data_IF_619861910473
#
_entry.id   IF_619861910473
#
_cell.length_a   1.000
_cell.length_b   1.000
_cell.length_c   1.000
_cell.angle_alpha   90.00
_cell.angle_beta   90.00
_cell.angle_gamma   90.00
#
_symmetry.space_group_name_H-M   'P 1'
#
loop_
_entity.id
_entity.type
_entity.pdbx_description
1 polymer ?
#
# COMPACT_ATOMS: atom_id res chain seq x y z
N UNK A 1 10.44 6.07 -27.60
CA UNK A 1 10.24 3.96 -27.84
C UNK A 1 11.25 3.59 -26.75
N UNK A 2 12.07 3.99 -26.64
CA UNK A 2 13.30 3.73 -25.10
C UNK A 2 12.85 3.40 -23.99
N UNK A 3 12.53 4.60 -23.63
CA UNK A 3 12.05 4.73 -22.01
C UNK A 3 10.71 3.47 -21.64
N UNK A 4 10.46 3.01 -22.90
CA UNK A 4 9.35 2.01 -21.92
C UNK A 4 9.70 0.28 -22.09
N UNK A 5 11.24 0.38 -22.43
CA UNK A 5 11.85 -0.97 -22.37
C UNK A 5 12.67 -0.87 -21.35
N UNK A 6 13.42 -0.04 -20.48
CA UNK A 6 14.18 -0.22 -19.25
C UNK A 6 12.97 -0.43 -18.23
N UNK A 7 12.03 0.09 -18.13
CA UNK A 7 11.07 -0.40 -17.30
C UNK A 7 10.60 -1.88 -17.46
N UNK A 8 10.79 -2.77 -17.91
CA UNK A 8 9.98 -3.86 -18.57
C UNK A 8 11.05 -5.34 -17.69
N UNK A 9 12.22 -5.69 -17.34
CA UNK A 9 13.14 -5.99 -16.66
C UNK A 9 13.35 -6.15 -15.50
N UNK A 10 13.11 -4.88 -14.76
CA UNK A 10 13.09 -4.90 -13.41
C UNK A 10 12.12 -4.04 -12.62
N UNK A 11 10.92 -3.66 -13.47
CA UNK A 11 9.49 -3.53 -13.07
C UNK A 11 8.76 -4.63 -12.99
N UNK A 12 9.15 -5.84 -13.07
CA UNK A 12 8.03 -7.07 -12.74
C UNK A 12 8.18 -7.53 -11.33
N UNK A 13 9.67 -7.05 -11.13
CA UNK A 13 9.18 -8.07 -9.64
C UNK A 13 8.75 -7.52 -8.72
N UNK A 14 8.32 -5.72 -9.17
CA UNK A 14 7.41 -5.10 -7.94
C UNK A 14 5.80 -4.70 -8.33
N UNK A 15 5.74 -4.69 -9.16
CA UNK A 15 4.38 -4.40 -9.44
C UNK A 15 4.17 -5.70 -10.41
N UNK A 16 2.85 -6.66 -9.55
CA UNK A 16 2.36 -7.54 -10.31
C UNK A 16 1.23 -7.72 -11.59
N UNK A 17 0.97 -6.03 -11.78
CA UNK A 17 -0.17 -5.82 -12.45
C UNK A 17 0.36 -4.45 -13.12
N UNK A 18 0.12 -3.83 -13.72
CA UNK A 18 -0.27 -2.55 -14.77
C UNK A 18 -1.41 -2.55 -15.90
N UNK A 19 -2.29 -2.46 -15.32
CA UNK A 19 -3.69 -1.72 -16.11
C UNK A 19 -4.00 -0.50 -16.87
N UNK A 20 -4.01 -0.04 -18.08
CA UNK A 20 -4.42 1.16 -18.59
C UNK A 20 -5.97 1.07 -18.75
N UNK A 21 -6.60 1.20 -18.53
CA UNK A 21 -8.05 1.98 -18.47
C UNK A 21 -9.10 3.15 -18.78
N UNK A 22 -9.79 3.85 -18.79
CA UNK A 22 -10.22 5.16 -19.48
C UNK A 22 -9.17 6.25 -19.48
N UNK A 23 -7.81 5.63 -20.18
CA UNK A 23 -6.45 6.77 -20.16
C UNK A 23 -6.06 6.94 -18.88
N UNK A 24 -6.79 5.80 -17.47
CA UNK A 24 -5.66 5.97 -16.55
C UNK A 24 -4.99 4.78 -16.03
N UNK A 25 -3.97 4.95 -15.89
CA UNK A 25 -2.91 3.34 -15.37
C UNK A 25 -2.93 3.44 -14.27
N UNK A 26 -3.42 2.08 -13.91
CA UNK A 26 -3.32 1.50 -12.79
C UNK A 26 -2.10 0.94 -12.31
N UNK A 27 -1.53 0.95 -11.37
CA UNK A 27 -0.50 -0.13 -11.11
C UNK A 27 -0.86 -0.66 -9.68
N UNK A 28 -0.36 -1.94 -9.71
CA UNK A 28 -0.62 -3.09 -8.68
C UNK A 28 0.67 -3.30 -7.83
N UNK A 29 0.69 -3.22 -6.75
CA UNK A 29 1.97 -3.73 -6.39
C UNK A 29 1.57 -5.56 -6.20
N UNK A 30 2.83 -6.23 -6.11
CA UNK A 30 2.79 -7.65 -5.31
C UNK A 30 2.31 -7.24 -3.81
N UNK A 31 1.85 -8.36 -3.04
CA UNK A 31 1.31 -8.47 -1.93
C UNK A 31 2.92 -8.17 -0.57
N UNK A 32 2.48 -6.97 0.06
CA UNK A 32 3.67 -6.92 1.34
C UNK A 32 2.77 -7.13 2.44
N UNK A 33 3.98 -7.56 3.58
CA UNK A 33 3.20 -7.30 4.50
C UNK A 33 3.14 -6.11 5.29
N UNK A 34 3.37 -4.68 5.35
CA UNK A 34 3.12 -3.51 5.86
C UNK A 34 4.11 -2.78 4.91
N UNK A 35 3.98 -1.04 5.30
CA UNK A 35 5.09 -0.08 5.01
C UNK A 35 5.86 -0.13 5.97
N UNK A 36 7.10 -0.47 5.64
CA UNK A 36 8.20 -0.41 6.90
C UNK A 36 8.64 0.72 7.22
N UNK A 37 8.68 1.94 6.06
CA UNK A 37 8.98 3.12 6.14
C UNK A 37 8.24 4.13 5.23
N UNK A 38 8.39 5.19 5.08
CA UNK A 38 8.15 6.37 4.15
C UNK A 38 8.99 7.94 4.34
N UNK A 39 9.61 8.70 3.92
CA UNK A 39 10.02 9.51 3.50
C UNK A 39 9.73 10.53 2.43
N UNK A 40 8.54 11.75 2.88
CA UNK A 40 8.57 12.94 1.75
C UNK A 40 10.12 13.48 1.48
N UNK A 41 10.22 14.10 -0.02
CA UNK A 41 11.17 14.76 -0.54
C UNK A 41 10.73 15.49 -1.20
N UNK A 42 10.22 16.66 -0.45
CA UNK A 42 9.42 17.56 -1.58
C UNK A 42 10.64 18.58 -2.39
N UNK A 43 11.77 18.91 -2.22
CA UNK A 43 13.39 19.49 -3.27
C UNK A 43 13.01 18.12 -4.14
N UNK A 44 13.12 17.09 -4.27
CA UNK A 44 12.94 15.90 -5.17
C UNK A 44 11.93 15.47 -5.67
N UNK A 45 11.10 16.13 -5.18
CA UNK A 45 9.30 15.93 -5.95
C UNK A 45 9.09 14.65 -5.85
N UNK A 46 9.54 13.72 -4.70
CA UNK A 46 9.30 12.26 -4.21
C UNK A 46 9.00 12.52 -2.95
N UNK A 47 7.79 10.99 -3.21
CA UNK A 47 7.66 10.89 -1.26
C UNK A 47 7.84 9.01 -1.71
N UNK A 48 8.62 8.88 -1.25
CA UNK A 48 9.33 7.12 -0.83
C UNK A 48 8.57 6.40 0.19
N UNK A 49 8.22 5.28 -0.26
CA UNK A 49 7.37 4.13 0.28
C UNK A 49 8.44 3.06 0.52
N UNK A 50 8.58 2.55 1.87
CA UNK A 50 9.32 1.22 1.99
C UNK A 50 8.29 0.50 2.31
N UNK A 51 8.47 -1.12 1.45
CA UNK A 51 7.63 -1.95 1.73
C UNK A 51 8.50 -3.85 2.81
N UNK A 52 7.87 -4.19 3.89
CA UNK A 52 8.41 -4.91 4.00
C UNK A 52 8.17 -6.40 3.66
N UNK A 53 8.92 -7.33 3.29
CA UNK A 53 8.22 -8.32 2.33
C UNK A 53 7.20 -9.53 3.46
N UNK A 54 6.67 -9.86 2.59
CA UNK A 54 5.56 -11.16 3.18
C UNK A 54 6.37 -12.34 3.59
N UNK A 55 7.70 -12.71 2.67
CA UNK A 55 8.31 -14.62 3.05
C UNK A 55 9.41 -13.86 4.10
N UNK A 56 10.48 -12.59 4.12
CA UNK A 56 11.73 -12.93 4.44
C UNK A 56 10.98 -11.12 5.57
N UNK A 57 11.06 -11.02 6.38
CA UNK A 57 10.69 -9.76 7.37
C UNK A 57 12.09 -8.75 6.92
N UNK A 58 13.54 -9.21 6.79
CA UNK A 58 14.73 -8.88 6.57
C UNK A 58 14.75 -7.83 4.98
N UNK A 59 14.19 -8.14 3.95
CA UNK A 59 13.87 -7.93 2.54
C UNK A 59 12.91 -6.85 2.68
N UNK A 60 13.30 -5.50 2.10
CA UNK A 60 12.89 -4.83 2.02
C UNK A 60 12.45 -4.42 0.60
N UNK A 61 11.40 -3.74 -0.14
CA UNK A 61 11.29 -2.75 -1.17
C UNK A 61 10.81 -1.54 -1.17
N UNK A 62 10.91 -0.69 -2.34
CA UNK A 62 10.48 0.34 -2.55
C UNK A 62 10.03 0.99 -3.63
N UNK A 63 9.04 2.14 -3.43
CA UNK A 63 8.74 2.86 -4.76
C UNK A 63 8.60 4.78 -4.36
N UNK A 64 8.94 5.49 -5.06
CA UNK A 64 8.50 6.48 -4.81
C UNK A 64 7.12 7.18 -5.82
N UNK A 65 6.23 7.41 -5.16
CA UNK A 65 4.87 8.14 -5.45
C UNK A 65 4.90 9.04 -6.58
N UNK A 66 4.50 9.27 -7.42
CA UNK A 66 4.49 10.26 -8.61
C UNK A 66 4.72 11.56 -8.22
N UNK A 67 5.02 12.41 -8.74
CA UNK A 67 4.97 13.88 -8.85
C UNK A 67 3.84 14.54 -9.19
N UNK A 68 3.64 15.54 -8.53
CA UNK A 68 2.58 16.04 -9.68
C UNK A 68 2.79 17.58 -10.49
N UNK A 69 3.08 16.50 -11.70
CA UNK A 69 3.54 17.46 -12.38
C UNK A 69 2.17 17.52 -13.38
N UNK A 70 2.46 18.88 -13.99
CA UNK A 70 1.13 19.78 -14.47
C UNK A 70 0.46 18.68 -15.27
N UNK A 71 -1.16 18.27 -14.56
CA UNK A 71 -1.78 17.71 -15.29
C UNK A 71 -2.58 16.23 -14.76
N UNK A 72 -1.84 15.93 -13.64
CA UNK A 72 -1.88 14.99 -12.44
C UNK A 72 -2.01 15.14 -11.48
N UNK A 73 -3.52 15.49 -10.86
CA UNK A 73 -3.71 15.96 -9.80
C UNK A 73 -4.03 14.83 -8.61
N UNK A 74 -3.67 14.83 -7.28
CA UNK A 74 -3.88 14.33 -6.34
C UNK A 74 -5.30 14.25 -6.05
N UNK A 75 -5.69 13.20 -6.24
CA UNK A 75 -7.08 13.39 -5.48
C UNK A 75 -7.82 12.52 -3.72
N UNK A 76 -6.65 11.48 -3.38
CA UNK A 76 -6.83 11.22 -2.13
C UNK A 76 -6.14 9.75 -1.65
N UNK A 77 -5.87 9.44 -0.61
CA UNK A 77 -6.07 8.06 -0.34
C UNK A 77 -7.43 7.42 -0.22
N UNK A 78 -7.14 5.88 -0.84
CA UNK A 78 -8.47 4.89 -0.44
C UNK A 78 -7.75 3.79 0.36
N UNK A 79 -9.32 3.12 0.78
CA UNK A 79 -8.85 1.88 1.43
C UNK A 79 -9.90 0.96 0.89
N UNK A 80 -9.32 -0.53 0.92
CA UNK A 80 -10.09 -1.40 0.26
C UNK A 80 -9.65 -2.69 0.44
N UNK A 81 -10.38 -3.75 0.13
CA UNK A 81 -10.41 -5.31 -0.30
C UNK A 81 -10.78 -5.62 -1.91
N UNK A 82 -9.80 -6.94 -2.06
CA UNK A 82 -10.33 -7.23 -3.41
C UNK A 82 -10.25 -9.19 -3.17
N UNK A 83 -10.76 -9.63 -3.72
CA UNK A 83 -10.93 -11.44 -3.62
C UNK A 83 -9.55 -12.06 -4.82
N UNK A 84 -8.35 -12.54 -4.04
CA UNK A 84 -7.67 -12.72 -4.91
C UNK A 84 -8.44 -14.15 -5.75
N UNK A 85 -7.53 -13.98 -7.12
CA UNK A 85 -7.78 -15.10 -8.17
C UNK A 85 -7.86 -16.70 -7.80
N UNK A 86 -6.79 -16.75 -7.42
CA UNK A 86 -6.02 -17.82 -6.51
C UNK A 86 -5.86 -17.61 -4.66
N UNK A 87 -5.80 -18.24 -4.19
CA UNK A 87 -5.10 -17.98 -2.66
C UNK A 87 -4.06 -17.21 -2.63
N UNK A 88 -3.34 -16.83 -1.74
CA UNK A 88 -1.81 -16.61 -1.61
C UNK A 88 -1.60 -16.89 -0.34
N UNK A 89 -0.79 -18.13 -0.48
CA UNK A 89 0.03 -18.77 0.24
C UNK A 89 1.30 -18.57 1.08
N UNK A 90 1.17 -18.95 2.17
CA UNK A 90 2.69 -18.05 3.07
C UNK A 90 2.62 -19.12 3.72
N UNK A 91 4.08 -19.87 3.28
CA UNK A 91 4.61 -20.75 4.03
C UNK A 91 5.46 -20.25 5.42
N UNK A 92 5.78 -20.45 6.44
CA UNK A 92 6.52 -19.22 7.49
C UNK A 92 6.81 -20.86 8.39
N UNK A 93 7.78 -20.60 9.49
CA UNK A 93 8.45 -21.51 10.91
C UNK A 93 8.02 -21.10 11.69
N UNK A 94 7.44 -21.70 13.03
CA UNK A 94 7.03 -20.98 14.15
C UNK A 94 7.52 -22.55 15.27
N UNK A 95 8.56 -21.85 15.96
CA UNK A 95 9.27 -22.93 16.82
C UNK A 95 8.85 -24.13 16.17
N UNK A 96 10.09 -24.28 15.28
CA UNK A 96 10.39 -25.39 14.62
C UNK A 96 9.45 -25.83 13.95
N UNK A 97 8.18 -25.75 14.25
CA UNK A 97 7.06 -26.42 13.25
C UNK A 97 6.74 -25.42 12.01
N UNK A 98 6.78 -26.29 10.78
CA UNK A 98 6.12 -25.29 9.43
C UNK A 98 4.62 -25.19 9.34
N UNK A 99 4.34 -24.22 9.15
CA UNK A 99 2.80 -23.08 9.15
C UNK A 99 2.43 -22.75 7.86
N UNK A 100 1.14 -22.93 7.65
CA UNK A 100 1.29 -22.66 6.32
C UNK A 100 -0.37 -21.30 6.33
N UNK A 101 -0.33 -20.51 5.97
CA UNK A 101 -1.56 -19.59 5.70
C UNK A 101 -2.01 -19.21 4.68
N UNK A 102 -3.19 -19.39 4.08
CA UNK A 102 -3.64 -19.42 3.34
C UNK A 102 -4.57 -17.74 3.05
N UNK A 103 -4.38 -16.58 2.67
CA UNK A 103 -4.72 -15.62 2.18
C UNK A 103 -5.54 -15.37 0.99
N UNK A 104 -7.04 -15.09 1.00
CA UNK A 104 -8.12 -15.14 -0.28
C UNK A 104 -8.40 -13.55 -0.64
N UNK A 105 -7.77 -12.47 0.54
CA UNK A 105 -8.18 -11.23 0.47
C UNK A 105 -6.91 -10.38 0.13
N UNK A 106 -6.78 -9.73 -0.97
CA UNK A 106 -5.52 -8.45 -1.14
C UNK A 106 -6.24 -7.09 -0.29
N UNK A 107 -5.39 -6.05 1.03
CA UNK A 107 -6.16 -5.70 1.19
C UNK A 107 -4.95 -5.03 0.86
N UNK A 108 -5.67 -3.66 0.16
CA UNK A 108 -4.60 -2.39 -0.17
C UNK A 108 -4.77 -0.60 0.64
N UNK A 109 -3.86 -0.08 -0.02
CA UNK A 109 -4.43 1.44 0.15
C UNK A 109 -4.20 1.92 -1.38
N UNK A 110 -5.06 2.80 -1.48
CA UNK A 110 -4.49 3.20 -2.89
C UNK A 110 -4.48 4.50 -3.02
N UNK A 111 -2.97 4.93 -3.39
CA UNK A 111 -2.76 6.45 -3.85
C UNK A 111 -3.68 6.95 -5.19
N UNK A 112 -4.05 7.96 -4.66
CA UNK A 112 -5.26 8.32 -6.32
C UNK A 112 -4.94 9.30 -7.45
N UNK A 113 -4.54 9.52 -8.08
CA UNK A 113 -4.12 10.79 -9.01
C UNK A 113 -5.33 10.84 -10.40
N UNK A 114 -5.26 12.08 -10.71
CA UNK A 114 -6.54 12.14 -11.93
C UNK A 114 -5.68 11.26 -13.05
N UNK A 115 -4.68 10.62 -13.53
CA UNK A 115 -4.27 10.09 -14.65
C UNK A 115 -3.70 8.46 -14.15
N UNK A 116 -3.93 8.35 -13.09
CA UNK A 116 -4.01 6.81 -12.60
C UNK A 116 -3.77 6.46 -10.96
N UNK A 117 -3.20 5.32 -10.32
CA UNK A 117 -3.40 5.00 -9.26
C UNK A 117 -2.50 3.79 -8.82
N UNK A 118 -1.94 4.50 -7.41
CA UNK A 118 -1.00 3.08 -6.94
C UNK A 118 -1.96 2.60 -5.74
N UNK A 119 -2.16 1.05 -5.80
CA UNK A 119 -2.41 -0.02 -5.51
C UNK A 119 -1.40 -0.36 -4.16
N UNK A 120 -1.16 -0.02 -3.11
CA UNK A 120 -0.37 -0.95 -2.49
C UNK A 120 -0.74 -1.65 -1.64
N UNK A 121 -0.58 -3.43 -1.77
CA UNK A 121 -1.08 -4.48 -1.26
C UNK A 121 -0.57 -4.86 0.03
N UNK A 122 -1.28 -4.64 1.21
CA UNK A 122 -0.65 -5.11 2.26
C UNK A 122 -1.37 -5.87 3.53
N UNK A 123 -0.98 -6.78 3.91
CA UNK A 123 -1.47 -7.86 4.46
C UNK A 123 -1.84 -7.55 6.26
N UNK A 124 -0.98 -6.81 6.66
CA UNK A 124 -1.14 -6.26 8.03
C UNK A 124 -2.40 -5.38 8.03
N UNK A 125 -3.40 -4.63 7.04
CA UNK A 125 -4.43 -4.00 7.08
C UNK A 125 -5.83 -4.74 7.62
N UNK A 126 -5.63 -6.42 7.47
CA UNK A 126 -6.58 -6.99 7.85
C UNK A 126 -6.77 -7.15 9.30
N UNK A 127 -5.45 -6.56 10.13
CA UNK A 127 -5.30 -6.51 11.39
C UNK A 127 -6.28 -5.43 12.23
N UNK A 128 -6.28 -4.43 11.06
CA UNK A 128 -7.03 -2.88 11.82
C UNK A 128 -9.05 -3.32 11.61
N UNK A 129 -9.36 -4.62 10.24
CA UNK A 129 -10.62 -4.72 10.74
C UNK A 129 -11.05 -5.77 11.75
N UNK A 130 -10.47 -6.08 12.60
CA UNK A 130 -10.52 -7.23 13.33
C UNK A 130 -11.06 -6.58 14.91
N UNK A 131 -12.35 -6.51 15.59
CA UNK A 131 -12.40 -5.69 17.26
C UNK A 131 -11.59 -6.61 17.72
N UNK A 132 -11.33 -7.75 17.73
CA UNK A 132 -10.29 -8.55 19.01
C UNK A 132 -8.89 -8.30 18.69
N UNK A 133 -8.42 -7.46 17.69
CA UNK A 133 -6.98 -6.68 17.87
C UNK A 133 -6.86 -5.28 18.28
N UNK A 134 -7.86 -4.63 18.64
CA UNK A 134 -8.01 -3.11 19.43
C UNK A 134 -7.51 -3.19 20.73
N UNK A 135 -6.20 -2.06 21.16
CA UNK A 135 -5.86 -1.96 22.09
C UNK A 135 -4.67 -2.89 22.32
N UNK A 136 -4.29 -3.66 20.92
CA UNK A 136 -2.99 -4.53 20.87
C UNK A 136 -1.48 -3.74 20.46
N UNK A 137 -0.73 -4.00 20.97
CA UNK A 137 0.64 -2.91 20.66
C UNK A 137 0.66 -3.02 18.94
N UNK A 138 0.74 -4.41 18.41
CA UNK A 138 0.82 -4.11 17.43
C UNK A 138 -0.48 -3.61 16.20
N UNK A 139 -1.88 -3.44 16.80
CA UNK A 139 -2.74 -3.01 16.23
C UNK A 139 -2.39 -1.23 16.13
N UNK A 140 -2.35 -0.85 17.12
CA UNK A 140 -1.85 0.75 17.49
C UNK A 140 -0.92 1.52 16.54
N UNK A 141 0.36 0.36 16.53
CA UNK A 141 1.44 0.95 15.89
C UNK A 141 1.30 0.82 14.67
N UNK A 142 0.29 0.10 14.19
CA UNK A 142 0.23 0.34 12.79
C UNK A 142 -0.91 1.37 12.16
N UNK A 143 -1.50 1.41 13.02
CA UNK A 143 -3.02 2.42 13.16
C UNK A 143 -1.91 3.75 13.07
N UNK A 144 -1.38 4.22 13.86
CA UNK A 144 -0.83 5.08 14.05
C UNK A 144 0.39 5.46 12.79
N UNK A 145 0.94 4.45 12.33
CA UNK A 145 1.83 4.82 11.35
C UNK A 145 1.44 5.14 10.09
N UNK A 146 -0.26 4.63 10.19
CA UNK A 146 -0.80 4.91 9.12
C UNK A 146 -1.69 6.02 8.86
N UNK A 147 -2.12 6.52 9.73
CA UNK A 147 -2.62 7.92 9.87
C UNK A 147 -0.98 8.60 10.06
N UNK A 148 -0.15 8.88 9.96
CA UNK A 148 1.10 9.46 9.95
C UNK A 148 1.08 9.50 8.72
N UNK A 149 1.06 8.29 7.72
CA UNK A 149 1.51 8.20 6.16
C UNK A 149 0.32 9.09 5.58
N UNK A 150 -1.09 9.09 6.32
CA UNK A 150 -2.58 9.84 5.21
C UNK A 150 -1.34 11.17 5.48
N UNK A 151 -1.24 11.89 7.02
CA UNK A 151 -1.03 13.36 6.91
C UNK A 151 0.52 13.63 5.93
N UNK A 152 1.57 12.87 6.09
CA UNK A 152 2.44 13.24 4.93
C UNK A 152 2.15 13.17 3.97
N UNK A 153 1.70 12.43 3.24
CA UNK A 153 1.15 12.54 1.79
C UNK A 153 0.39 13.53 1.85
N UNK A 154 -0.69 13.93 2.24
CA UNK A 154 -1.37 14.90 1.84
C UNK A 154 -0.86 16.60 2.22
N UNK A 155 0.19 16.18 2.55
CA UNK A 155 0.88 17.34 3.10
C UNK A 155 1.92 17.47 1.97
N UNK A 156 2.77 16.24 1.38
CA UNK A 156 3.17 16.45 0.59
C UNK A 156 2.68 16.93 -1.05
N UNK A 157 1.31 16.59 -1.42
CA UNK A 157 0.51 17.29 -2.22
C UNK A 157 -0.47 18.38 -2.03
N UNK A 158 0.28 19.25 -0.98
CA UNK A 158 -0.43 20.29 -0.77
C UNK A 158 -2.21 20.27 -0.14
N UNK A 159 -2.73 19.03 0.11
CA UNK A 159 -3.97 18.62 0.01
C UNK A 159 -4.12 19.08 1.72
N UNK A 160 -5.38 19.17 2.50
CA UNK A 160 -6.09 18.58 3.72
C UNK A 160 -6.01 17.86 3.89
N UNK A 161 -5.52 17.26 4.94
CA UNK A 161 -5.93 15.92 5.61
C UNK A 161 -7.48 15.85 6.32
N UNK A 162 -8.43 15.10 6.16
CA UNK A 162 -9.71 15.29 6.77
C UNK A 162 -9.46 13.74 7.40
N UNK A 163 -9.79 13.55 8.67
CA UNK A 163 -9.22 12.26 9.86
C UNK A 163 -10.62 11.41 9.17
N UNK A 164 -11.72 12.14 9.09
CA UNK A 164 -12.99 11.43 8.59
C UNK A 164 -13.66 10.62 7.42
N UNK A 165 -11.99 10.62 6.66
CA UNK A 165 -12.14 10.19 5.19
C UNK A 165 -11.45 9.18 4.89
N UNK A 166 -10.61 9.18 5.98
CA UNK A 166 -9.08 8.18 5.50
C UNK A 166 -9.45 6.51 6.33
N UNK A 167 -8.13 6.26 6.82
CA UNK A 167 -8.45 4.89 7.31
C UNK A 167 -9.32 4.65 8.66
N UNK A 168 -9.64 5.46 9.40
CA UNK A 168 -10.42 5.42 10.09
C UNK A 168 -11.63 5.34 9.95
N UNK A 169 -12.35 5.98 8.89
CA UNK A 169 -13.68 5.81 8.52
C UNK A 169 -13.66 4.28 7.58
N UNK A 170 -12.78 4.30 7.01
CA UNK A 170 -12.36 2.81 6.33
C UNK A 170 -12.51 1.62 7.31
N UNK A 171 -11.81 1.98 8.61
CA UNK A 171 -12.14 0.57 9.90
C UNK A 171 -13.51 0.46 10.31
N UNK A 172 -14.14 1.87 10.83
CA UNK A 172 -15.40 1.83 11.31
C UNK A 172 -16.26 1.64 10.18
N UNK A 173 -16.21 1.38 8.94
CA UNK A 173 -17.49 0.72 7.89
C UNK A 173 -17.02 -0.61 7.49
N UNK A 174 -15.80 -1.34 8.16
CA UNK A 174 -15.66 -2.80 7.75
C UNK A 174 -15.16 -3.57 8.90
N UNK A 175 -15.12 -3.20 9.50
CA UNK A 175 -14.73 -3.53 11.25
C UNK A 175 -16.30 -4.66 11.57
N UNK A 176 -15.37 -5.84 11.95
CA UNK A 176 -16.30 -6.86 12.15
C UNK A 176 -15.63 -7.31 13.50
#
# INVERSE_FOLDING_TARGET
MARKRELDKEGKKFFKKIEDKDYKTMYHTKIFSMINNFEARPNKGKFWLCFRNVFNPNKYESLHLFHVRQGDKFLGIFYGFTKLSKPFIINYEENQIKKTTKITKGFYVEFRFKKGSVFCYLRSLSTLLKAKNKGKTFYNSLLNRTLKLEREVHQFYSKEYVEDKGIIKWIEKNQK
#
